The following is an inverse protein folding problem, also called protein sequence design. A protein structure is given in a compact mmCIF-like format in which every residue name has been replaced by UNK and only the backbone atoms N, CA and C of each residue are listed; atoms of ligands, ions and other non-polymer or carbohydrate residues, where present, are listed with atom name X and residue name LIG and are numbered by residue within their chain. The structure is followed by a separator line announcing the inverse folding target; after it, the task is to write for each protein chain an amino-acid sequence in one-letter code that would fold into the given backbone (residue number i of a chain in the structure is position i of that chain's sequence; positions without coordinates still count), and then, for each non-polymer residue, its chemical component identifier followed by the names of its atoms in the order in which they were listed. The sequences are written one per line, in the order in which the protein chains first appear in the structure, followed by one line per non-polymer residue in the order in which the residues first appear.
data_IF_022290980564
#
_entry.id   IF_022290980564
#
_cell.length_a   1.000
_cell.length_b   1.000
_cell.length_c   1.000
_cell.angle_alpha   90.00
_cell.angle_beta   90.00
_cell.angle_gamma   90.00
#
_symmetry.space_group_name_H-M   'P 1'
#
loop_
_entity.id
_entity.type
_entity.pdbx_description
1 polymer ?
#
# COMPACT_ATOMS: atom_id res chain seq x y z
N UNK A 1 -2.83 -13.50 1.70
CA UNK A 1 -3.91 -11.79 1.71
C UNK A 1 -2.40 -11.46 1.99
N UNK A 2 -2.41 -10.03 1.47
CA UNK A 2 -1.09 -8.40 1.91
C UNK A 2 -1.86 -7.97 2.25
N UNK A 3 -0.97 -7.29 2.94
CA UNK A 3 -1.44 -6.11 3.83
C UNK A 3 -1.09 -4.75 3.15
N UNK A 4 -2.05 -3.56 2.87
CA UNK A 4 -2.09 -2.26 2.29
C UNK A 4 -1.96 -1.64 3.24
N UNK A 5 -1.09 -0.46 2.63
CA UNK A 5 -0.91 0.64 3.46
C UNK A 5 -0.26 2.19 2.23
N UNK A 6 -1.33 3.14 2.85
CA UNK A 6 -1.16 4.46 2.36
C UNK A 6 0.49 4.99 3.30
N UNK A 7 1.18 5.43 2.41
CA UNK A 7 2.33 6.66 3.35
C UNK A 7 2.86 7.48 2.26
N UNK A 8 3.20 8.95 2.72
CA UNK A 8 3.96 9.50 2.14
C UNK A 8 5.83 9.78 1.88
N UNK A 9 6.10 9.48 1.09
CA UNK A 9 7.63 9.46 1.08
C UNK A 9 8.41 10.89 -0.16
N UNK A 10 9.68 10.98 0.08
CA UNK A 10 10.31 12.07 -1.01
C UNK A 10 9.70 10.80 -2.35
N UNK A 11 9.89 12.18 -3.08
CA UNK A 11 9.45 12.06 -4.78
C UNK A 11 10.11 10.84 -5.63
N UNK A 12 11.53 10.70 -5.38
CA UNK A 12 12.67 9.82 -5.74
C UNK A 12 12.58 9.06 -5.34
N UNK A 13 11.76 8.75 -4.03
CA UNK A 13 11.47 7.48 -3.84
C UNK A 13 10.17 6.45 -3.68
N UNK A 14 9.61 7.31 -4.77
CA UNK A 14 8.00 7.09 -5.04
C UNK A 14 7.98 6.41 -5.77
N UNK A 15 8.81 5.70 -6.79
CA UNK A 15 8.85 4.76 -8.43
C UNK A 15 8.08 3.49 -7.56
N UNK A 16 7.54 3.03 -8.87
CA UNK A 16 7.11 1.71 -8.93
C UNK A 16 8.62 0.61 -8.36
N UNK A 17 8.02 -0.62 -8.09
CA UNK A 17 8.76 -1.13 -7.35
C UNK A 17 9.97 -1.09 -6.79
N UNK A 18 9.89 0.49 -6.05
CA UNK A 18 10.58 0.75 -5.05
C UNK A 18 10.51 -0.01 -3.32
N UNK A 19 11.45 -0.54 -2.97
CA UNK A 19 11.43 -1.12 -1.78
C UNK A 19 11.41 -0.57 -0.39
N UNK A 20 10.82 -0.68 0.25
CA UNK A 20 11.15 -0.01 1.98
C UNK A 20 10.93 -0.87 3.04
N UNK A 21 11.29 -0.93 3.88
CA UNK A 21 10.95 -1.72 5.41
C UNK A 21 10.36 -0.77 6.16
N UNK A 22 9.35 -1.07 6.41
CA UNK A 22 8.03 -0.63 8.03
C UNK A 22 8.26 -0.76 8.46
N UNK A 23 8.51 0.10 9.90
CA UNK A 23 8.78 -0.44 11.17
C UNK A 23 7.46 -0.25 11.84
N UNK A 24 6.69 -0.85 12.50
CA UNK A 24 5.40 -0.96 13.47
C UNK A 24 5.86 -1.53 14.80
N UNK A 25 4.83 -1.35 15.77
CA UNK A 25 5.01 -1.89 16.88
C UNK A 25 5.12 -3.60 16.99
N UNK A 26 4.24 -3.69 15.66
CA UNK A 26 4.07 -5.20 15.60
C UNK A 26 5.98 -5.97 15.03
N UNK A 27 6.53 -5.26 14.75
CA UNK A 27 7.51 -5.66 13.71
C UNK A 27 8.42 -4.65 12.58
N UNK A 28 9.27 -5.10 11.96
CA UNK A 28 9.67 -4.74 10.48
C UNK A 28 9.35 -5.26 9.24
N UNK A 29 8.51 -4.83 8.68
CA UNK A 29 7.51 -5.04 7.12
C UNK A 29 8.67 -4.89 5.90
N UNK A 30 8.68 -6.14 5.01
CA UNK A 30 8.99 -5.19 4.08
C UNK A 30 8.00 -4.74 2.79
N UNK A 31 8.27 -3.93 2.25
CA UNK A 31 6.83 -3.44 1.31
C UNK A 31 7.79 -2.79 -0.25
N UNK A 32 6.68 -2.95 -0.82
CA UNK A 32 7.47 -2.18 -2.15
C UNK A 32 6.11 -1.26 -2.78
N UNK A 33 6.18 -0.40 -3.32
CA UNK A 33 5.35 0.71 -4.35
C UNK A 33 5.01 0.11 -5.29
N UNK A 34 3.74 0.09 -5.39
CA UNK A 34 2.95 -0.54 -6.50
C UNK A 34 1.90 0.74 -7.16
N UNK A 35 1.72 0.13 -8.19
CA UNK A 35 0.74 0.89 -9.48
C UNK A 35 -0.68 1.21 -8.42
N UNK A 36 -1.43 2.34 -8.47
CA UNK A 36 -2.17 2.86 -8.52
C UNK A 36 -4.29 2.50 -9.72
N UNK A 37 -4.88 2.20 -9.51
CA UNK A 37 -5.46 1.90 -8.29
C UNK A 37 -4.74 0.67 -7.37
N UNK A 38 -4.11 1.16 -5.99
CA UNK A 38 -4.50 0.25 -5.42
C UNK A 38 -5.85 -0.43 -4.92
N UNK A 39 -5.99 -1.55 -5.04
CA UNK A 39 -7.27 -2.32 -4.91
C UNK A 39 -7.31 -3.70 -4.49
N UNK A 40 -7.79 -3.79 -2.79
CA UNK A 40 -8.31 -4.93 -1.95
C UNK A 40 -8.99 -5.91 -3.25
N UNK A 41 -8.17 -6.29 -3.75
CA UNK A 41 -9.65 -7.38 -4.60
C UNK A 41 -10.78 -8.07 -3.92
N UNK A 42 -10.29 -8.16 -2.75
CA UNK A 42 -11.56 -8.99 -1.83
C UNK A 42 -12.22 -7.39 -0.44
N UNK A 43 -12.30 -6.19 -0.78
CA UNK A 43 -13.00 -5.06 -0.81
C UNK A 43 -13.65 -5.19 -1.54
N UNK A 44 -15.39 -5.43 -1.35
CA UNK A 44 -16.06 -5.05 -2.30
C UNK A 44 -16.35 -3.68 -2.09
N UNK A 45 -16.16 -2.68 -3.52
CA UNK A 45 -16.62 -1.43 -3.46
C UNK A 45 -17.93 -1.37 -3.02
N UNK A 46 -18.36 -0.64 -2.13
CA UNK A 46 -19.64 -0.48 -1.60
C UNK A 46 -20.05 0.08 -2.34
N UNK A 47 -20.37 -0.42 -3.73
CA UNK A 47 -21.59 0.22 -4.51
C UNK A 47 -22.80 1.43 -3.42
N UNK A 48 -22.59 2.89 -3.59
CA UNK A 48 -23.33 3.41 -2.89
C UNK A 48 -24.81 2.86 -3.54
N UNK A 49 -25.39 2.25 -2.39
CA UNK A 49 -26.98 2.97 -2.59
C UNK A 49 -27.29 4.03 -2.66
N UNK A 50 -27.69 4.49 -3.90
CA UNK A 50 -28.70 5.83 -3.71
C UNK A 50 -30.07 5.70 -3.04
#
# INVERSE_FOLDING_TARGET
KKNIALAMVSVEQSELGNKFQVITNEGKFNCIVVEKPFYDPKKKITAGKA
#
